data_IF_267438110279
#
_entry.id   IF_267438110279
#
_cell.length_a   1.000
_cell.length_b   1.000
_cell.length_c   1.000
_cell.angle_alpha   90.00
_cell.angle_beta   90.00
_cell.angle_gamma   90.00
#
_symmetry.space_group_name_H-M   'P 1'
#
loop_
_entity.id
_entity.type
_entity.pdbx_description
1 polymer ?
#
# COMPACT_ATOMS: atom_id res chain seq x y z
N UNK A 1 15.77 1.70 25.79
CA UNK A 1 15.70 2.55 25.38
C UNK A 1 14.06 2.51 24.42
N UNK A 2 13.12 3.45 24.78
CA UNK A 2 11.95 3.35 24.33
C UNK A 2 11.58 2.68 22.97
N UNK A 3 11.22 1.61 22.68
CA UNK A 3 10.48 1.05 21.21
C UNK A 3 9.91 2.40 20.38
N UNK A 4 10.91 2.75 19.34
CA UNK A 4 9.73 3.23 18.44
C UNK A 4 8.95 2.44 17.90
N UNK A 5 7.58 2.78 17.92
CA UNK A 5 6.60 2.59 16.96
C UNK A 5 6.59 2.10 15.34
N UNK A 6 7.08 3.58 14.92
CA UNK A 6 8.03 3.59 13.85
C UNK A 6 8.54 2.11 13.08
N UNK A 7 9.60 1.95 13.76
CA UNK A 7 10.34 0.43 13.91
C UNK A 7 9.21 -1.16 13.45
N UNK A 8 8.39 -0.71 14.02
CA UNK A 8 7.17 -2.03 14.15
C UNK A 8 6.52 -2.14 12.45
N UNK A 9 5.73 -1.19 12.28
CA UNK A 9 5.20 -0.79 10.66
C UNK A 9 6.46 -1.62 10.03
N UNK A 10 8.03 -1.03 9.59
CA UNK A 10 8.73 -1.50 8.83
C UNK A 10 9.25 -3.08 9.04
N UNK A 11 8.48 -3.83 10.21
CA UNK A 11 9.21 -5.18 10.44
C UNK A 11 8.22 -6.28 10.48
N UNK A 12 7.18 -5.43 10.25
CA UNK A 12 5.95 -5.79 10.56
C UNK A 12 5.29 -6.83 9.32
N UNK A 13 5.73 -6.06 7.69
CA UNK A 13 5.16 -7.20 6.73
C UNK A 13 6.81 -7.05 5.79
N UNK A 14 7.47 -8.12 6.05
CA UNK A 14 8.82 -8.28 5.66
C UNK A 14 8.66 -9.31 4.52
N UNK A 15 7.25 -9.60 4.31
CA UNK A 15 6.99 -10.68 3.14
C UNK A 15 7.25 -10.12 1.18
N UNK A 16 6.56 -8.98 1.69
CA UNK A 16 6.24 -8.03 0.04
C UNK A 16 6.76 -6.76 0.22
N UNK A 17 7.54 -6.67 0.12
CA UNK A 17 8.03 -4.91 0.31
C UNK A 17 7.62 -3.64 -0.83
N UNK A 18 6.78 -3.59 -1.31
CA UNK A 18 5.83 -2.60 -2.15
C UNK A 18 6.16 -1.22 -1.19
N UNK A 19 7.10 -0.94 -0.07
CA UNK A 19 7.29 -0.25 0.82
C UNK A 19 8.41 0.28 0.52
N UNK A 20 9.29 1.30 -0.07
CA UNK A 20 10.72 1.74 -0.24
C UNK A 20 10.91 2.28 0.83
N UNK A 21 10.16 3.22 1.26
CA UNK A 21 10.40 3.89 2.80
C UNK A 21 9.01 4.64 3.47
N UNK A 22 9.94 4.79 4.91
CA UNK A 22 8.44 5.44 5.56
C UNK A 22 9.13 6.67 5.89
N UNK A 23 8.22 7.92 5.81
CA UNK A 23 8.43 9.28 6.19
C UNK A 23 7.67 9.81 7.41
N UNK A 24 8.41 11.22 8.04
CA UNK A 24 7.50 12.18 8.59
C UNK A 24 6.68 11.04 9.83
N UNK A 25 7.08 10.17 10.51
CA UNK A 25 6.45 9.41 11.26
C UNK A 25 6.04 10.57 12.42
N UNK A 26 4.93 10.63 13.15
CA UNK A 26 4.39 11.85 14.23
C UNK A 26 3.34 11.31 14.73
N UNK A 27 3.81 10.86 16.44
CA UNK A 27 2.84 10.44 17.35
C UNK A 27 2.62 11.60 17.81
N UNK A 28 1.32 11.78 18.31
CA UNK A 28 0.52 12.60 19.13
C UNK A 28 -0.19 12.29 20.32
N UNK A 29 0.02 12.04 21.79
CA UNK A 29 -0.80 11.82 22.48
C UNK A 29 -1.79 12.82 22.55
N UNK A 30 -2.73 12.01 23.07
CA UNK A 30 -4.03 13.15 23.29
C UNK A 30 -4.38 13.04 24.55
N UNK A 31 -3.99 12.44 25.38
CA UNK A 31 -3.95 12.39 27.08
C UNK A 31 -4.96 10.67 26.95
N UNK A 32 -5.42 10.21 28.18
CA UNK A 32 -6.01 8.88 28.42
C UNK A 32 -5.40 7.80 28.04
N UNK A 33 -4.14 8.21 27.69
CA UNK A 33 -2.99 6.80 26.66
C UNK A 33 -3.60 6.32 25.51
N UNK A 34 -4.17 7.53 24.69
CA UNK A 34 -4.81 7.32 23.23
C UNK A 34 -3.51 8.19 22.60
N UNK A 35 -2.99 7.30 21.43
CA UNK A 35 -2.02 8.09 20.57
C UNK A 35 -2.60 8.36 19.10
N UNK A 36 -2.64 8.87 18.25
CA UNK A 36 -2.59 8.94 17.11
C UNK A 36 -1.33 9.58 16.32
N UNK A 37 -1.14 8.44 15.57
CA UNK A 37 -0.49 8.27 14.76
C UNK A 37 -0.49 8.31 13.41
N UNK A 38 0.73 9.34 12.32
CA UNK A 38 0.64 9.80 11.10
C UNK A 38 2.32 9.54 10.60
N UNK A 39 2.03 8.86 9.14
CA UNK A 39 3.16 8.49 8.29
C UNK A 39 3.16 8.62 7.00
N UNK A 40 4.31 8.97 6.26
CA UNK A 40 4.15 9.15 4.99
C UNK A 40 4.62 7.77 4.23
N UNK A 41 4.45 7.37 3.18
CA UNK A 41 4.66 6.12 2.76
C UNK A 41 5.31 6.26 1.50
N UNK A 42 7.10 6.05 0.87
CA UNK A 42 7.32 5.94 -0.36
C UNK A 42 6.82 4.40 -1.04
N UNK A 43 6.38 4.02 -2.29
CA UNK A 43 5.65 2.91 -2.97
C UNK A 43 6.66 2.33 -4.31
N UNK A 44 6.92 1.05 -4.20
CA UNK A 44 7.48 1.06 -5.13
C UNK A 44 6.71 0.58 -6.28
N UNK A 45 6.42 1.59 -7.27
CA UNK A 45 4.87 1.16 -8.39
C UNK A 45 5.83 0.01 -9.05
N UNK A 46 6.54 -0.41 -9.15
CA UNK A 46 7.12 -1.54 -9.69
C UNK A 46 6.71 -2.79 -9.25
N UNK A 47 7.21 -2.81 -7.62
CA UNK A 47 6.77 -4.36 -7.29
C UNK A 47 5.37 -4.61 -6.77
N UNK A 48 4.51 -3.00 -6.70
CA UNK A 48 3.01 -2.92 -6.70
C UNK A 48 2.38 -3.99 -8.17
N UNK A 49 2.94 -3.10 -9.44
CA UNK A 49 2.43 -3.78 -10.57
C UNK A 49 3.08 -5.25 -10.54
N UNK A 50 4.30 -5.59 -10.41
CA UNK A 50 4.53 -7.06 -10.62
C UNK A 50 3.55 -7.88 -9.03
N UNK A 51 3.21 -7.34 -8.21
CA UNK A 51 2.31 -7.92 -7.32
C UNK A 51 1.29 -7.79 -7.97
N UNK A 52 0.49 -7.05 -8.42
CA UNK A 52 -0.59 -6.70 -9.57
C UNK A 52 -0.64 -8.09 -10.93
N UNK A 53 0.37 -7.93 -11.19
CA UNK A 53 0.46 -9.35 -12.61
C UNK A 53 0.62 -10.30 -11.83
N UNK A 54 1.02 -11.14 -10.50
CA UNK A 54 0.86 -11.90 -9.94
C UNK A 54 -0.23 -13.03 -9.63
N UNK A 55 -1.22 -11.72 -9.60
CA UNK A 55 -2.69 -12.18 -9.19
C UNK A 55 -3.28 -12.15 -10.92
N UNK A 56 -2.88 -12.21 -11.87
CA UNK A 56 -3.61 -12.24 -13.25
C UNK A 56 -3.04 -13.41 -13.95
N UNK A 57 -3.45 -13.69 -15.47
CA UNK A 57 -3.29 -14.64 -16.34
C UNK A 57 -2.20 -13.93 -17.05
N UNK A 58 -1.04 -14.05 -17.20
CA UNK A 58 -0.38 -13.30 -18.38
C UNK A 58 -0.36 -14.11 -19.97
N UNK A 59 -0.89 -14.86 -19.79
CA UNK A 59 -1.27 -15.02 -21.01
C UNK A 59 -2.57 -14.96 -21.75
N UNK A 60 -3.20 -14.28 -21.00
CA UNK A 60 -4.20 -13.97 -21.10
C UNK A 60 -4.27 -12.30 -21.20
N UNK A 61 -3.48 -12.11 -20.84
CA UNK A 61 -3.33 -10.43 -20.51
C UNK A 61 -2.83 -9.83 -22.26
N UNK A 62 -1.98 -11.19 -22.32
CA UNK A 62 -0.60 -10.70 -23.26
C UNK A 62 -1.99 -11.06 -24.79
N UNK A 63 -3.01 -11.90 -25.04
CA UNK A 63 -3.91 -12.11 -26.23
C UNK A 63 -4.43 -10.76 -25.79
N UNK A 64 -4.93 -10.31 -24.68
CA UNK A 64 -6.03 -9.25 -24.87
C UNK A 64 -5.06 -7.82 -25.11
N UNK A 65 -3.95 -7.53 -24.95
CA UNK A 65 -2.95 -6.32 -25.13
C UNK A 65 -3.18 -6.88 -26.72
N UNK A 66 -2.60 -7.74 -27.43
CA UNK A 66 -2.45 -8.43 -29.18
C UNK A 66 -3.37 -8.13 -29.60
N UNK A 67 -4.90 -7.72 -29.31
CA UNK A 67 -6.35 -7.17 -29.69
C UNK A 67 -6.76 -6.13 -29.68
N UNK A 68 -5.73 -5.41 -29.23
CA UNK A 68 -5.81 -3.77 -29.24
C UNK A 68 -5.25 -3.01 -30.61
N UNK A 69 -6.45 -2.90 -31.57
CA UNK A 69 -6.15 -1.96 -32.76
C UNK A 69 -6.57 -0.60 -32.54
N UNK A 70 -7.01 0.02 -31.39
CA UNK A 70 -7.66 1.68 -31.08
C UNK A 70 -6.85 2.47 -30.27
N UNK A 71 -7.29 3.79 -30.08
CA UNK A 71 -6.46 4.63 -29.32
C UNK A 71 -7.10 4.53 -28.45
N UNK A 72 -8.71 4.50 -28.51
CA UNK A 72 -9.86 4.40 -27.33
C UNK A 72 -9.81 2.56 -26.80
N UNK A 73 -8.96 1.44 -27.20
CA UNK A 73 -9.64 0.66 -26.70
C UNK A 73 -7.56 0.22 -25.43
N UNK A 74 -6.22 0.83 -26.06
CA UNK A 74 -5.49 1.24 -25.48
C UNK A 74 -5.73 1.49 -24.14
N UNK A 75 -6.31 3.03 -23.97
CA UNK A 75 -7.04 3.84 -23.10
C UNK A 75 -7.92 2.91 -22.21
N UNK A 76 -8.99 2.37 -22.28
CA UNK A 76 -9.25 1.51 -21.94
C UNK A 76 -9.04 0.27 -21.41
N UNK A 77 -7.90 -0.26 -22.08
CA UNK A 77 -7.22 -1.28 -21.23
C UNK A 77 -6.49 -0.36 -20.14
N UNK A 78 -5.40 0.43 -20.20
CA UNK A 78 -4.90 1.36 -19.36
C UNK A 78 -5.90 1.40 -18.08
N UNK A 79 -7.34 2.22 -18.21
CA UNK A 79 -7.82 2.67 -17.10
C UNK A 79 -8.28 1.48 -16.36
N UNK A 80 -8.85 0.59 -17.28
CA UNK A 80 -8.67 -0.90 -16.19
C UNK A 80 -8.06 -1.24 -15.38
N UNK A 81 -6.64 -1.51 -15.98
CA UNK A 81 -5.54 -2.29 -15.22
C UNK A 81 -4.96 -1.16 -14.06
N UNK A 82 -5.29 0.33 -14.59
CA UNK A 82 -4.90 1.24 -13.26
C UNK A 82 -5.52 1.52 -12.58
N UNK A 83 -7.11 1.14 -12.31
CA UNK A 83 -7.83 1.11 -11.33
C UNK A 83 -7.66 -0.11 -10.22
N UNK A 84 -7.32 -1.16 -11.14
CA UNK A 84 -7.05 -2.14 -10.27
C UNK A 84 -5.97 -2.18 -9.35
N UNK A 85 -4.74 -1.42 -9.50
CA UNK A 85 -3.65 -1.31 -9.05
C UNK A 85 -4.12 -0.42 -8.09
N UNK A 86 -4.36 0.96 -8.40
CA UNK A 86 -4.87 1.38 -6.98
C UNK A 86 -5.51 1.18 -6.24
N UNK A 87 -6.54 0.43 -6.08
CA UNK A 87 -7.39 -0.43 -5.63
C UNK A 87 -6.65 -1.67 -4.56
N UNK A 88 -5.56 -2.02 -5.32
CA UNK A 88 -5.04 -3.47 -4.29
C UNK A 88 -3.75 -2.54 -3.68
N UNK A 89 -3.52 -1.19 -4.22
CA UNK A 89 -2.70 -0.05 -3.46
C UNK A 89 -3.29 -0.03 -1.74
N UNK A 90 -4.68 0.58 -1.93
CA UNK A 90 -5.56 1.28 -0.83
C UNK A 90 -5.83 -0.06 0.26
N UNK A 91 -5.74 -1.45 -0.64
CA UNK A 91 -6.31 -2.61 0.11
C UNK A 91 -4.83 -2.64 0.92
N UNK A 92 -3.88 -2.38 0.56
CA UNK A 92 -2.19 -2.79 1.15
C UNK A 92 -2.68 -2.25 2.37
N UNK A 93 -2.48 -0.73 2.19
CA UNK A 93 -2.55 0.15 3.47
C UNK A 93 -3.39 0.00 4.41
N UNK A 94 -4.80 -0.25 3.99
CA UNK A 94 -5.93 -0.89 5.09
C UNK A 94 -5.44 -1.91 5.66
N UNK A 95 -4.91 -2.82 5.45
CA UNK A 95 -3.91 -4.14 5.62
C UNK A 95 -3.12 -3.97 7.02
N UNK A 96 -2.34 -2.79 6.55
CA UNK A 96 -1.07 -2.25 7.21
C UNK A 96 -1.75 -2.00 8.91
N UNK A 97 -2.09 -0.57 8.11
CA UNK A 97 -2.92 0.01 9.34
C UNK A 97 -3.72 -0.78 10.21
N UNK A 98 -5.24 -1.57 9.58
CA UNK A 98 -5.64 -3.08 10.73
C UNK A 98 -4.46 -3.60 11.63
N UNK A 99 -3.40 -4.72 11.10
CA UNK A 99 -2.33 -5.20 11.69
C UNK A 99 -1.35 -4.32 12.53
N UNK A 100 -1.27 -2.86 12.83
CA UNK A 100 -0.36 -1.89 13.33
C UNK A 100 -1.64 -1.52 14.36
N UNK A 101 -2.47 -1.35 14.47
CA UNK A 101 -4.02 -1.60 15.14
C UNK A 101 -3.90 -2.53 16.67
N UNK A 102 -3.85 -3.74 15.63
CA UNK A 102 -3.80 -4.82 16.52
C UNK A 102 -2.73 -5.19 17.40
N UNK A 103 -1.74 -4.85 16.46
CA UNK A 103 -0.15 -4.60 17.35
C UNK A 103 0.07 -3.97 18.88
N UNK A 104 -0.81 -2.19 18.13
CA UNK A 104 -0.72 -1.86 19.79
C UNK A 104 -2.08 -0.88 19.71
N UNK A 105 -2.69 -1.79 21.05
CA UNK A 105 -3.43 -1.31 20.95
C UNK A 105 -4.19 -0.01 21.53
N UNK A 106 -3.16 0.80 22.00
CA UNK A 106 -3.10 2.40 22.69
C UNK A 106 -3.23 3.09 21.73
N UNK A 107 -3.05 2.46 20.10
CA UNK A 107 -3.44 3.42 18.95
C UNK A 107 -4.76 3.37 18.49
N UNK A 108 -5.41 4.66 18.46
CA UNK A 108 -6.82 5.23 18.21
C UNK A 108 -6.93 5.30 16.30
N UNK A 109 -6.05 6.30 16.21
CA UNK A 109 -5.77 6.59 15.12
C UNK A 109 -4.50 6.29 14.72
N UNK A 110 -4.63 5.64 13.03
CA UNK A 110 -3.39 5.46 12.19
C UNK A 110 -4.10 6.21 10.76
N UNK A 111 -3.14 6.58 10.13
CA UNK A 111 -3.00 7.87 8.72
C UNK A 111 -2.11 7.30 8.04
N UNK A 112 -1.83 6.64 6.88
CA UNK A 112 -0.72 6.50 6.31
C UNK A 112 -1.13 6.98 4.59
N UNK A 113 -0.39 8.07 4.55
CA UNK A 113 -0.71 9.19 3.10
C UNK A 113 0.97 8.97 2.19
N UNK A 114 0.52 8.38 1.01
CA UNK A 114 1.36 8.08 -0.04
C UNK A 114 1.82 9.57 0.18
N UNK A 115 3.51 9.67 -0.56
CA UNK A 115 3.90 10.54 -0.96
C UNK A 115 3.82 10.65 -2.29
#
# INVERSE_FOLDING_TARGET
MPHSPARDITVSESTSAIWRAIHDVKATDMGNNYVRYKAEIDIDGRQLTRSYLDSQDLDTLLEEMQKLKTIEEVEAFFLKHGESIVDMLGGQIDRIEMNFKKKHPEIRHVDLEVL
#
